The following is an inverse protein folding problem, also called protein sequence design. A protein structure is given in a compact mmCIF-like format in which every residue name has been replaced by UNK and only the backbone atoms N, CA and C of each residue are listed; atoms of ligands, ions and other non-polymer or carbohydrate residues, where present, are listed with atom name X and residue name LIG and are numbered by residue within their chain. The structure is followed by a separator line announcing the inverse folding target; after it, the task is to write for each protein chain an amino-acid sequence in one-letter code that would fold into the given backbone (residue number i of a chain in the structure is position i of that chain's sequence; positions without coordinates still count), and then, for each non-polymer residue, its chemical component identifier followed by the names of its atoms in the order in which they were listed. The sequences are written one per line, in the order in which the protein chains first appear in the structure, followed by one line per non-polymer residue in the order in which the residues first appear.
data_IF_912526637119
#
_entry.id   IF_912526637119
#
_cell.length_a   1.000
_cell.length_b   1.000
_cell.length_c   1.000
_cell.angle_alpha   90.00
_cell.angle_beta   90.00
_cell.angle_gamma   90.00
#
_symmetry.space_group_name_H-M   'P 1'
#
loop_
_entity.id
_entity.type
_entity.pdbx_description
1 polymer ?
#
# COMPACT_ATOMS: atom_id res chain seq x y z
N UNK A 1 0.11 46.03 33.63
CA UNK A 1 -1.18 45.61 33.05
C UNK A 1 -0.55 45.07 31.67
N UNK A 2 0.79 45.30 31.09
CA UNK A 2 1.38 44.81 29.91
C UNK A 2 2.10 43.43 30.35
N UNK A 3 2.42 43.17 31.29
CA UNK A 3 2.93 41.99 31.80
C UNK A 3 1.90 40.89 31.18
N UNK A 4 0.66 41.12 31.94
CA UNK A 4 -0.06 40.50 31.83
C UNK A 4 -0.79 40.14 30.21
N UNK A 5 -1.02 40.75 29.19
CA UNK A 5 -1.13 40.88 27.89
C UNK A 5 0.05 40.10 27.29
N UNK A 6 1.21 40.23 28.13
CA UNK A 6 1.86 39.44 27.30
C UNK A 6 2.42 37.43 27.57
N UNK A 7 1.86 37.63 29.12
CA UNK A 7 1.54 36.01 29.32
C UNK A 7 0.41 36.03 28.41
N UNK A 8 -0.73 36.42 28.27
CA UNK A 8 -1.57 35.59 27.58
C UNK A 8 -1.71 35.57 26.12
N UNK A 9 -1.07 36.35 25.66
CA UNK A 9 -0.37 36.25 23.72
C UNK A 9 0.79 35.09 23.59
N UNK A 10 1.55 34.86 24.78
CA UNK A 10 2.43 33.81 24.78
C UNK A 10 1.51 32.27 25.01
N UNK A 11 0.45 32.72 25.74
CA UNK A 11 -0.01 30.91 26.11
C UNK A 11 -0.80 30.52 24.92
N UNK A 12 -1.60 31.89 24.15
CA UNK A 12 -2.73 32.10 23.19
C UNK A 12 -1.60 31.19 21.79
N UNK A 13 -0.36 31.53 21.95
CA UNK A 13 0.45 30.84 20.55
C UNK A 13 0.64 29.91 20.48
N UNK A 14 0.93 28.78 21.94
CA UNK A 14 1.21 27.49 22.16
C UNK A 14 0.07 26.37 21.82
N UNK A 15 -0.91 27.07 22.10
CA UNK A 15 -2.45 26.53 21.69
C UNK A 15 -2.26 26.15 20.25
N UNK A 16 -2.30 27.18 19.15
CA UNK A 16 -1.89 26.48 17.79
C UNK A 16 -1.13 25.81 17.25
N UNK A 17 -0.42 25.45 18.05
CA UNK A 17 0.84 24.48 17.35
C UNK A 17 0.24 22.99 17.28
N UNK A 18 -0.81 22.26 18.12
CA UNK A 18 -1.30 21.21 18.63
C UNK A 18 -2.07 20.82 17.42
N UNK A 19 -1.87 20.71 16.23
CA UNK A 19 -2.66 20.02 14.39
C UNK A 19 -1.81 19.65 13.87
N UNK A 20 -0.87 18.86 14.56
CA UNK A 20 0.43 18.34 13.81
C UNK A 20 -0.55 16.75 12.91
N UNK A 21 -1.21 17.43 11.56
CA UNK A 21 -1.79 15.80 10.98
C UNK A 21 -0.70 14.68 11.00
N UNK A 22 -1.20 14.01 11.92
CA UNK A 22 -0.34 12.57 11.97
C UNK A 22 -0.23 12.05 10.50
N UNK A 23 0.51 12.41 9.19
CA UNK A 23 0.62 11.29 7.76
C UNK A 23 1.05 9.75 8.56
N UNK A 24 0.37 9.58 9.40
CA UNK A 24 -0.07 7.94 9.80
C UNK A 24 -0.60 7.23 8.32
N UNK A 25 0.05 6.43 7.54
CA UNK A 25 -0.57 6.13 6.25
C UNK A 25 -1.67 5.22 6.51
N UNK A 26 -2.63 5.51 6.63
CA UNK A 26 -4.32 4.68 6.69
C UNK A 26 -3.99 3.56 5.84
N UNK A 27 -4.36 2.77 6.31
CA UNK A 27 -5.19 1.50 5.39
C UNK A 27 -6.02 1.46 4.16
N UNK A 28 -4.99 1.58 2.97
CA UNK A 28 -6.40 1.87 1.92
C UNK A 28 -7.83 1.56 1.87
N UNK A 29 -8.59 2.33 1.95
CA UNK A 29 -9.97 2.20 1.49
C UNK A 29 -10.31 0.97 0.57
N UNK A 30 -11.26 -0.26 0.67
CA UNK A 30 -11.24 -1.37 -0.01
C UNK A 30 -12.00 -0.65 -1.53
N UNK A 31 -12.27 0.03 -1.75
CA UNK A 31 -13.02 0.96 -3.24
C UNK A 31 -11.47 1.08 -4.04
N UNK A 32 -10.19 1.17 -3.35
CA UNK A 32 -8.79 1.54 -4.02
C UNK A 32 -8.40 0.13 -4.92
N UNK A 33 -8.83 -0.83 -4.54
CA UNK A 33 -8.61 -2.22 -5.24
C UNK A 33 -8.31 -1.48 -6.86
N UNK A 34 -9.33 -1.72 -7.53
CA UNK A 34 -8.93 -1.49 -8.76
C UNK A 34 -8.19 -0.71 -9.23
N UNK A 35 -7.95 0.06 -8.89
CA UNK A 35 -6.86 1.34 -9.23
C UNK A 35 -5.89 0.84 -8.75
N UNK A 36 -5.45 0.24 -8.00
CA UNK A 36 -4.09 -0.51 -7.43
C UNK A 36 -3.37 -1.68 -8.31
N UNK A 37 -4.89 -2.19 -9.06
CA UNK A 37 -5.07 -3.26 -10.10
C UNK A 37 -4.74 -2.49 -11.19
N UNK A 38 -4.53 -1.66 -11.40
CA UNK A 38 -4.50 -1.00 -12.89
C UNK A 38 -3.16 -0.71 -13.17
N UNK A 39 -2.42 0.06 -11.81
CA UNK A 39 -1.04 0.23 -11.53
C UNK A 39 -0.34 -0.49 -11.83
N UNK A 40 -0.39 -2.11 -11.13
CA UNK A 40 0.04 -3.32 -11.31
C UNK A 40 0.31 -3.82 -12.89
N UNK A 41 -0.77 -3.25 -13.47
CA UNK A 41 -0.90 -3.50 -15.12
C UNK A 41 -0.39 -2.81 -16.17
N UNK A 42 0.10 -1.46 -15.27
CA UNK A 42 0.80 -0.41 -16.43
C UNK A 42 1.75 -0.40 -16.78
N UNK A 43 2.25 -0.47 -18.17
CA UNK A 43 3.51 -0.26 -18.49
C UNK A 43 4.33 1.10 -18.03
N UNK A 44 3.54 2.51 -18.04
CA UNK A 44 4.30 3.36 -17.45
C UNK A 44 4.65 3.32 -16.12
N UNK A 45 4.15 2.58 -14.94
CA UNK A 45 4.19 2.89 -13.36
C UNK A 45 5.55 2.17 -12.98
N UNK A 46 6.40 3.26 -12.39
CA UNK A 46 7.34 2.80 -11.32
C UNK A 46 7.39 1.63 -10.99
N UNK A 47 9.11 0.62 -10.87
CA UNK A 47 8.92 0.00 -9.73
C UNK A 47 8.44 0.07 -8.44
N UNK A 48 8.94 1.23 -8.01
CA UNK A 48 7.91 1.95 -7.02
C UNK A 48 6.64 2.00 -6.63
N UNK A 49 5.85 2.33 -7.86
CA UNK A 49 4.48 2.46 -8.06
C UNK A 49 3.88 1.29 -7.28
N UNK A 50 4.63 0.41 -8.44
CA UNK A 50 4.54 -1.16 -8.14
C UNK A 50 4.37 -1.91 -7.17
N UNK A 51 5.62 -1.72 -6.44
CA UNK A 51 5.78 -2.27 -4.98
C UNK A 51 4.85 -1.59 -3.92
N UNK A 52 4.69 0.25 -3.72
CA UNK A 52 3.33 0.65 -3.51
C UNK A 52 2.10 0.17 -3.49
N UNK A 53 1.93 0.08 -4.58
CA UNK A 53 0.16 -0.98 -4.58
C UNK A 53 0.35 -2.48 -4.65
N UNK A 54 1.38 -2.89 -4.36
CA UNK A 54 1.33 -4.31 -4.10
C UNK A 54 1.36 -4.69 -2.30
N UNK A 55 1.67 -3.19 -1.65
CA UNK A 55 1.40 -3.47 -0.30
C UNK A 55 0.67 -2.57 0.63
N UNK A 56 -0.31 -1.80 -0.85
CA UNK A 56 -1.63 -1.56 -0.09
C UNK A 56 -2.69 -3.02 -0.49
N UNK A 57 -2.07 -3.26 -1.73
CA UNK A 57 -3.01 -4.34 -1.62
C UNK A 57 -3.36 -5.76 -0.88
N UNK A 58 -2.18 -6.05 -0.42
CA UNK A 58 -1.77 -6.61 1.44
C UNK A 58 -2.79 -6.90 2.03
N UNK A 59 -3.45 -5.67 1.66
CA UNK A 59 -4.55 -5.32 3.02
C UNK A 59 -5.98 -4.95 2.57
N UNK A 60 -6.15 -5.01 1.53
CA UNK A 60 -7.61 -4.49 0.93
C UNK A 60 -7.59 -5.83 -0.52
N UNK A 61 -6.66 -6.12 -1.02
CA UNK A 61 -7.23 -7.22 -1.88
C UNK A 61 -7.88 -8.56 -1.64
N UNK A 62 -9.04 -8.72 -2.64
CA UNK A 62 -10.08 -10.27 -2.99
C UNK A 62 -8.79 -10.92 -3.98
N UNK A 63 -9.54 -12.16 -4.42
CA UNK A 63 -9.35 -12.84 -5.16
C UNK A 63 -9.02 -12.08 -6.72
N UNK A 64 -9.89 -11.06 -7.09
CA UNK A 64 -10.14 -10.02 -8.77
C UNK A 64 -8.06 -9.62 -8.54
N UNK A 65 -7.78 -9.33 -7.39
CA UNK A 65 -6.28 -9.30 -7.51
C UNK A 65 -4.89 -10.06 -8.16
N UNK A 66 -5.91 -11.19 -7.47
CA UNK A 66 -5.04 -12.64 -7.83
C UNK A 66 -4.08 -12.63 -9.21
N UNK A 67 -4.85 -12.62 -10.47
CA UNK A 67 -3.85 -12.31 -11.63
C UNK A 67 -2.87 -11.28 -11.83
N UNK A 68 -3.37 -10.45 -11.62
CA UNK A 68 -2.50 -9.35 -11.65
C UNK A 68 -1.23 -9.16 -11.05
N UNK A 69 -1.40 -9.97 -9.92
CA UNK A 69 -0.31 -10.30 -8.38
C UNK A 69 0.62 -11.14 -8.59
N UNK A 70 -0.02 -12.60 -9.63
CA UNK A 70 0.50 -13.78 -10.06
C UNK A 70 1.78 -13.12 -11.31
N UNK A 71 0.73 -12.84 -12.20
CA UNK A 71 2.21 -11.85 -12.98
C UNK A 71 3.05 -11.07 -12.76
N UNK A 72 3.19 -10.73 -11.28
CA UNK A 72 4.38 -10.15 -11.47
C UNK A 72 5.17 -11.60 -10.20
N UNK A 73 5.00 -12.40 -10.32
CA UNK A 73 5.91 -13.76 -9.63
C UNK A 73 7.12 -13.78 -10.61
N UNK A 74 6.89 -13.58 -11.99
CA UNK A 74 8.54 -13.70 -12.95
C UNK A 74 9.11 -12.57 -13.06
N UNK A 75 8.84 -11.25 -12.39
CA UNK A 75 9.58 -10.05 -12.34
C UNK A 75 10.59 -10.21 -11.25
N UNK A 76 11.91 -9.79 -11.80
CA UNK A 76 13.17 -10.22 -10.58
C UNK A 76 13.49 -9.10 -9.74
N UNK A 77 12.43 -8.27 -9.83
CA UNK A 77 12.29 -6.96 -8.78
C UNK A 77 11.18 -7.10 -8.36
N UNK A 78 10.20 -7.69 -8.56
CA UNK A 78 9.06 -7.30 -8.03
C UNK A 78 7.82 -8.65 -7.48
N UNK A 79 9.42 -9.65 -7.84
CA UNK A 79 8.50 -11.22 -7.47
C UNK A 79 8.14 -11.44 -5.78
N UNK A 80 8.76 -10.26 -4.90
CA UNK A 80 8.59 -10.50 -3.58
C UNK A 80 8.08 -9.62 -3.06
N UNK A 81 7.16 -8.53 -3.81
CA UNK A 81 6.08 -7.89 -3.60
C UNK A 81 4.91 -8.33 -4.04
N UNK A 82 4.89 -9.11 -4.79
CA UNK A 82 3.79 -9.33 -5.71
C UNK A 82 3.35 -11.07 -4.28
N UNK A 83 4.55 -12.10 -3.94
CA UNK A 83 4.29 -13.32 -3.00
C UNK A 83 3.64 -12.30 -1.64
N UNK A 84 4.05 -10.91 -0.68
CA UNK A 84 3.77 -10.18 -0.28
C UNK A 84 2.10 -10.25 -0.12
N UNK A 85 1.71 -9.67 -1.21
CA UNK A 85 0.32 -9.19 -1.61
C UNK A 85 -0.50 -10.29 -1.52
N UNK A 86 0.23 -11.10 -2.45
CA UNK A 86 -0.99 -12.78 -2.17
C UNK A 86 -0.96 -13.60 -1.06
N UNK A 87 0.14 -13.11 -0.09
CA UNK A 87 -0.45 -14.19 1.17
C UNK A 87 -1.77 -13.78 1.86
N UNK A 88 -1.87 -13.01 2.23
CA UNK A 88 -2.96 -12.29 2.71
C UNK A 88 -4.28 -12.49 1.92
N UNK A 89 -4.42 -12.57 1.25
CA UNK A 89 -5.96 -12.68 0.38
C UNK A 89 -6.43 -14.30 0.77
N UNK A 90 -7.25 -14.38 1.50
CA UNK A 90 -7.91 -15.77 1.98
C UNK A 90 -8.46 -16.19 0.88
N UNK A 91 -8.35 -16.19 -0.26
CA UNK A 91 -8.81 -17.43 -1.00
C UNK A 91 -8.13 -18.31 -1.86
N UNK A 92 -8.42 -19.49 -2.63
CA UNK A 92 -7.57 -20.67 -2.88
C UNK A 92 -7.50 -20.15 -4.21
N UNK A 93 -7.33 -19.13 -4.93
CA UNK A 93 -6.85 -18.73 -6.31
C UNK A 93 -5.59 -18.12 -5.84
N UNK A 94 -5.20 -17.88 -5.08
CA UNK A 94 -3.67 -17.79 -4.32
C UNK A 94 -3.18 -18.97 -4.28
N UNK A 95 -3.18 -19.81 -3.76
CA UNK A 95 -2.80 -21.64 -3.72
C UNK A 95 -2.46 -21.58 -5.31
N UNK A 96 -3.65 -21.86 -5.89
CA UNK A 96 -3.57 -22.26 -7.59
C UNK A 96 -2.60 -21.65 -8.15
N UNK A 97 -2.67 -20.25 -8.52
CA UNK A 97 -1.57 -19.27 -8.56
C UNK A 97 0.01 -19.67 -7.99
N UNK A 98 0.18 -20.20 -7.34
CA UNK A 98 1.44 -19.96 -6.26
C UNK A 98 2.25 -21.25 -7.20
N UNK A 99 1.19 -22.59 -6.84
CA UNK A 99 1.18 -24.11 -7.78
C UNK A 99 1.62 -23.66 -9.07
N UNK A 100 0.89 -23.06 -9.71
CA UNK A 100 1.49 -22.85 -11.10
C UNK A 100 2.36 -22.19 -11.49
N UNK A 101 3.19 -21.50 -10.35
CA UNK A 101 4.22 -20.57 -10.50
C UNK A 101 5.41 -21.86 -10.61
N UNK A 102 5.07 -22.71 -9.86
CA UNK A 102 6.35 -24.06 -9.35
C UNK A 102 7.25 -24.02 -10.66
N UNK A 103 6.57 -24.50 -11.43
CA UNK A 103 6.82 -25.46 -12.95
C UNK A 103 7.94 -24.09 -14.26
N UNK A 104 7.65 -23.14 -13.53
CA UNK A 104 7.50 -21.38 -14.38
C UNK A 104 9.07 -20.45 -13.70
N UNK A 105 8.94 -20.39 -12.38
CA UNK A 105 9.66 -19.37 -11.81
C UNK A 105 11.34 -20.34 -11.71
N UNK A 106 12.16 -19.40 -11.70
CA UNK A 106 13.81 -19.80 -11.56
C UNK A 106 13.75 -19.06 -9.81
N UNK A 107 14.08 -19.80 -9.10
CA UNK A 107 15.09 -18.96 -7.36
C UNK A 107 16.59 -19.04 -7.62
#
# INVERSE_FOLDING_TARGET
MLKQKIILTLLAAVLFSGAVISYGQTVAPASKQDELISVLKSGDATRKDKADACRLLSFIATKKAVPALAGLLADEELNHMARYALEPIPDRAVDDALLDALGKLKG
#
